data_IF_369339901029
#
_entry.id   IF_369339901029
#
_cell.length_a   1.000
_cell.length_b   1.000
_cell.length_c   1.000
_cell.angle_alpha   90.00
_cell.angle_beta   90.00
_cell.angle_gamma   90.00
#
_symmetry.space_group_name_H-M   'P 1'
#
loop_
_entity.id
_entity.type
_entity.pdbx_description
1 polymer ?
#
# COMPACT_ATOMS: atom_id res chain seq x y z
N UNK A 1 32.89 -59.37 11.66
CA UNK A 1 34.09 -58.45 11.04
C UNK A 1 33.10 -57.02 10.87
N UNK A 2 34.14 -55.89 10.59
CA UNK A 2 33.64 -54.85 11.57
C UNK A 2 33.51 -53.28 9.62
N UNK A 3 32.92 -52.80 9.51
CA UNK A 3 33.02 -51.71 8.14
C UNK A 3 32.33 -50.41 8.81
N UNK A 4 33.46 -49.26 9.19
CA UNK A 4 32.75 -48.19 9.19
C UNK A 4 32.67 -47.32 8.41
N UNK A 5 31.62 -46.24 8.35
CA UNK A 5 31.31 -45.62 7.61
C UNK A 5 32.12 -43.89 8.29
N UNK A 6 32.47 -43.15 7.26
CA UNK A 6 33.30 -42.05 8.23
C UNK A 6 32.49 -40.91 8.29
N UNK A 7 32.05 -40.08 8.76
CA UNK A 7 31.27 -38.87 9.33
C UNK A 7 32.41 -37.28 8.77
N UNK A 8 31.70 -36.99 7.53
CA UNK A 8 32.74 -35.61 7.42
C UNK A 8 31.92 -34.78 8.00
N UNK A 9 32.74 -34.28 9.80
CA UNK A 9 32.64 -33.06 9.77
C UNK A 9 33.68 -31.68 9.15
N UNK A 10 33.12 -30.56 8.63
CA UNK A 10 34.16 -29.39 7.92
C UNK A 10 33.85 -28.41 8.64
N UNK A 11 34.50 -28.37 9.80
CA UNK A 11 34.75 -26.47 10.12
C UNK A 11 34.80 -25.90 9.40
N UNK A 12 34.07 -24.51 8.65
CA UNK A 12 35.16 -23.48 7.53
C UNK A 12 34.70 -22.25 8.82
N UNK A 13 35.54 -21.45 9.07
CA UNK A 13 35.42 -20.22 10.09
C UNK A 13 34.74 -19.16 9.24
N UNK A 14 34.41 -18.06 10.37
CA UNK A 14 34.46 -16.50 10.18
C UNK A 14 35.26 -15.84 9.59
N UNK A 15 34.85 -15.30 8.68
CA UNK A 15 35.50 -14.05 8.22
C UNK A 15 34.40 -12.89 7.86
N UNK A 16 34.36 -11.93 8.70
CA UNK A 16 33.89 -10.76 8.69
C UNK A 16 34.63 -9.95 7.46
N UNK A 17 33.51 -9.67 6.66
CA UNK A 17 33.72 -9.06 4.92
C UNK A 17 32.91 -7.30 4.91
N UNK A 18 32.77 -6.40 5.62
CA UNK A 18 32.08 -5.25 4.88
C UNK A 18 32.91 -4.79 3.70
N UNK A 19 32.20 -4.61 2.41
CA UNK A 19 32.43 -3.81 1.28
C UNK A 19 32.37 -2.61 1.68
N UNK A 20 33.79 -1.53 1.66
CA UNK A 20 33.74 -0.06 1.77
C UNK A 20 33.89 0.44 0.54
N UNK A 21 32.88 1.95 0.15
CA UNK A 21 33.70 2.26 -0.94
C UNK A 21 34.73 2.52 -1.50
N UNK A 22 34.62 2.84 -2.37
CA UNK A 22 36.06 3.07 -3.49
C UNK A 22 35.88 4.85 -3.39
N UNK A 23 36.67 5.82 -2.85
CA UNK A 23 36.51 7.13 -3.57
C UNK A 23 37.71 7.56 -4.17
N UNK A 24 37.69 7.66 -5.56
CA UNK A 24 39.26 8.31 -6.19
C UNK A 24 39.51 9.67 -5.02
N UNK A 25 40.17 9.88 -5.51
CA UNK A 25 41.37 11.36 -5.15
C UNK A 25 42.31 11.40 -6.24
N UNK A 26 42.33 12.70 -6.71
CA UNK A 26 43.53 13.42 -7.40
C UNK A 26 43.61 14.45 -6.98
N UNK A 27 45.31 14.95 -7.31
CA UNK A 27 45.86 15.98 -5.97
C UNK A 27 46.67 16.80 -7.00
N UNK A 28 46.51 18.37 -6.94
CA UNK A 28 47.27 19.62 -6.12
C UNK A 28 48.01 19.94 -7.34
N UNK A 29 48.52 21.16 -7.21
CA UNK A 29 49.41 22.25 -6.23
C UNK A 29 48.90 23.60 -6.73
N UNK A 30 49.68 24.85 -6.33
CA UNK A 30 49.69 25.64 -5.16
C UNK A 30 49.81 27.24 -5.07
N UNK A 31 49.38 27.84 -4.59
CA UNK A 31 49.85 29.07 -3.25
C UNK A 31 50.14 30.33 -4.22
N UNK A 32 49.38 31.55 -3.48
CA UNK A 32 50.07 32.83 -3.14
C UNK A 32 48.41 33.67 -2.88
N UNK A 33 48.59 34.71 -2.01
CA UNK A 33 49.80 34.75 -0.93
C UNK A 33 49.76 36.31 -0.88
N UNK A 34 49.41 37.32 0.67
CA UNK A 34 49.42 38.60 1.04
C UNK A 34 49.18 38.36 2.23
N UNK A 35 49.68 39.75 3.19
CA UNK A 35 49.46 39.61 4.86
C UNK A 35 48.86 40.58 5.73
N UNK A 36 48.35 40.65 6.46
CA UNK A 36 48.48 40.97 7.92
C UNK A 36 48.07 42.49 8.18
N UNK A 37 46.91 42.46 8.89
CA UNK A 37 47.37 43.94 10.01
C UNK A 37 46.54 43.32 11.38
N UNK A 38 47.55 43.57 12.50
CA UNK A 38 47.39 43.43 13.95
C UNK A 38 46.66 44.34 14.40
N UNK A 39 45.49 43.93 15.35
CA UNK A 39 45.06 44.72 16.44
C UNK A 39 45.05 43.44 17.45
N UNK A 40 45.26 44.31 18.62
CA UNK A 40 45.25 43.61 20.13
C UNK A 40 44.30 43.01 21.45
N UNK A 41 44.70 42.04 21.89
CA UNK A 41 43.47 41.47 22.55
C UNK A 41 43.31 42.45 23.56
N UNK A 42 41.81 42.40 23.77
CA UNK A 42 41.44 42.69 25.06
C UNK A 42 40.55 41.50 25.37
N UNK A 43 41.04 41.65 26.90
CA UNK A 43 40.17 40.34 27.59
C UNK A 43 38.83 40.95 28.22
N UNK A 44 37.61 41.01 27.53
CA UNK A 44 36.58 41.03 28.32
C UNK A 44 35.59 39.78 28.61
N UNK A 45 35.99 39.24 30.25
CA UNK A 45 35.28 38.55 30.68
C UNK A 45 33.55 38.30 30.57
N UNK A 46 33.49 37.67 29.64
CA UNK A 46 31.86 37.55 29.67
C UNK A 46 31.66 36.64 30.42
N UNK A 47 30.94 36.97 31.46
CA UNK A 47 30.16 35.28 32.25
C UNK A 47 29.31 34.07 31.67
N UNK A 48 29.81 33.08 31.46
CA UNK A 48 29.12 31.69 31.23
C UNK A 48 27.76 32.21 31.87
N UNK A 49 26.59 32.74 31.56
CA UNK A 49 24.84 32.84 32.13
C UNK A 49 25.17 31.37 32.13
N UNK A 50 24.50 30.65 33.15
CA UNK A 50 23.89 29.14 33.02
C UNK A 50 22.90 29.14 32.63
N UNK A 51 22.78 29.22 30.68
CA UNK A 51 21.32 28.77 30.29
C UNK A 51 21.14 27.76 30.64
N UNK A 52 19.60 27.32 31.12
CA UNK A 52 18.49 26.61 31.77
C UNK A 52 18.50 25.56 31.01
N UNK A 53 19.21 23.95 31.23
CA UNK A 53 19.14 22.98 30.34
C UNK A 53 17.60 22.77 30.05
N UNK A 54 17.39 22.80 28.40
CA UNK A 54 16.50 22.21 27.98
C UNK A 54 16.05 20.93 28.61
N UNK A 55 15.03 20.35 28.76
CA UNK A 55 15.33 18.77 28.76
C UNK A 55 15.08 18.12 28.29
N UNK A 56 15.93 16.95 28.04
CA UNK A 56 16.13 15.73 27.46
C UNK A 56 14.78 15.61 27.11
N UNK A 57 14.58 15.47 25.55
CA UNK A 57 13.55 14.31 25.46
C UNK A 57 13.73 13.27 26.40
N UNK A 58 12.46 12.73 27.09
CA UNK A 58 12.46 11.50 28.10
C UNK A 58 12.35 10.36 27.01
N UNK A 59 12.62 9.08 26.96
CA UNK A 59 11.64 8.17 26.18
C UNK A 59 10.60 8.07 26.58
N UNK A 60 9.86 8.03 25.04
CA UNK A 60 8.84 8.14 24.73
C UNK A 60 7.60 7.11 25.69
N UNK A 61 7.11 7.67 26.33
CA UNK A 61 6.17 7.01 27.64
C UNK A 61 5.21 6.27 27.22
N UNK A 62 5.97 5.07 27.06
CA UNK A 62 4.78 4.01 26.33
C UNK A 62 3.83 3.98 27.80
N UNK A 63 2.05 3.58 26.98
CA UNK A 63 1.04 3.69 27.63
C UNK A 63 0.94 1.93 27.81
N UNK A 64 0.70 1.68 29.01
CA UNK A 64 0.24 -0.09 29.12
C UNK A 64 -0.80 -0.88 28.21
N UNK A 65 -0.14 -1.71 27.47
CA UNK A 65 -1.00 -1.89 26.51
C UNK A 65 -2.41 -2.72 26.80
N UNK A 66 -3.38 -2.34 25.94
CA UNK A 66 -4.38 -2.47 26.43
C UNK A 66 -5.36 -3.70 25.46
N UNK A 67 -5.83 -4.42 26.22
CA UNK A 67 -6.41 -5.49 25.73
C UNK A 67 -7.62 -5.25 24.91
N UNK A 68 -8.35 -4.95 23.57
CA UNK A 68 -9.03 -4.94 23.02
C UNK A 68 -10.28 -6.53 22.67
N UNK A 69 -11.59 -6.55 22.47
CA UNK A 69 -12.37 -6.73 22.32
C UNK A 69 -11.87 -7.43 20.36
N UNK A 70 -11.75 -8.56 20.28
CA UNK A 70 -11.73 -8.70 18.68
C UNK A 70 -12.69 -8.80 17.63
N UNK A 71 -13.88 -8.80 18.31
CA UNK A 71 -15.79 -8.24 17.58
C UNK A 71 -15.58 -6.93 17.27
N UNK A 72 -15.12 -5.77 18.39
CA UNK A 72 -15.04 -4.89 18.24
C UNK A 72 -14.51 -3.38 16.94
N UNK A 73 -15.01 -2.53 16.85
CA UNK A 73 -14.52 -1.70 15.45
C UNK A 73 -12.65 -1.23 15.39
N UNK A 74 -12.60 -1.12 16.56
CA UNK A 74 -10.78 -0.32 16.69
C UNK A 74 -9.89 -2.36 15.50
N UNK A 75 -10.35 -3.64 16.27
CA UNK A 75 -9.42 -4.48 15.58
C UNK A 75 -9.79 -4.61 14.83
N UNK A 76 -11.02 -5.00 14.49
CA UNK A 76 -11.81 -5.38 13.20
C UNK A 76 -10.76 -3.91 11.57
N UNK A 77 -11.02 -2.61 12.31
CA UNK A 77 -10.56 -1.93 11.35
C UNK A 77 -8.51 -1.90 10.82
N UNK A 78 -8.24 -1.94 12.44
CA UNK A 78 -6.92 -2.53 11.83
C UNK A 78 -6.83 -4.03 11.31
N UNK A 79 -7.06 -4.87 11.60
CA UNK A 79 -7.41 -5.99 10.19
C UNK A 79 -7.96 -5.64 9.16
N UNK A 80 -8.83 -5.07 8.64
CA UNK A 80 -8.99 -4.63 7.27
C UNK A 80 -8.19 -3.38 6.64
N UNK A 81 -7.26 -2.72 7.20
CA UNK A 81 -5.84 -1.99 6.96
C UNK A 81 -5.05 -3.05 6.49
N UNK A 82 -4.42 -4.01 7.47
CA UNK A 82 -3.56 -5.22 7.44
C UNK A 82 -3.89 -6.05 6.05
N UNK A 83 -5.64 -6.38 5.81
CA UNK A 83 -6.03 -6.93 4.28
C UNK A 83 -5.71 -6.04 3.01
N UNK A 84 -5.83 -4.78 3.17
CA UNK A 84 -5.17 -3.84 2.32
C UNK A 84 -3.81 -3.78 2.14
N UNK A 85 -3.03 -3.99 2.85
CA UNK A 85 -1.38 -4.24 2.63
C UNK A 85 -1.43 -5.32 2.26
N UNK A 86 -2.00 -6.36 2.80
CA UNK A 86 -1.69 -8.04 1.86
C UNK A 86 -2.10 -7.75 0.69
N UNK A 87 -3.49 -7.32 0.05
CA UNK A 87 -3.63 -7.07 -1.25
C UNK A 87 -3.13 -6.25 -2.24
N UNK A 88 -2.29 -4.93 -1.46
CA UNK A 88 -0.83 -4.33 -2.42
C UNK A 88 0.33 -5.09 -2.93
N UNK A 89 0.53 -6.12 -1.69
CA UNK A 89 1.45 -7.21 -1.74
C UNK A 89 1.64 -8.09 -2.48
N UNK A 90 -0.06 -8.81 -2.61
CA UNK A 90 0.21 -10.77 -3.16
C UNK A 90 -1.18 -10.12 -3.97
N UNK A 91 -2.28 -9.29 -4.23
CA UNK A 91 -3.30 -9.32 -4.79
C UNK A 91 -3.27 -9.63 -6.14
N UNK A 92 -4.04 -10.52 -6.96
CA UNK A 92 -4.01 -10.57 -8.47
C UNK A 92 -5.52 -10.69 -8.89
N UNK A 93 -5.30 -10.72 -10.28
CA UNK A 93 -7.35 -10.99 -11.04
C UNK A 93 -7.81 -12.25 -10.26
N UNK A 94 -6.93 -13.32 -9.66
CA UNK A 94 -7.07 -14.22 -9.44
C UNK A 94 -7.08 -14.61 -8.06
N UNK A 95 -6.55 -13.71 -6.81
CA UNK A 95 -6.02 -13.52 -5.77
C UNK A 95 -6.82 -12.34 -5.43
N UNK A 96 -7.68 -12.64 -4.20
CA UNK A 96 -8.02 -11.08 -3.43
C UNK A 96 -7.77 -11.64 -1.90
N UNK A 97 -7.34 -10.71 -0.89
CA UNK A 97 -7.02 -11.19 1.00
C UNK A 97 -8.44 -10.79 1.14
N UNK A 98 -9.00 -11.30 2.46
CA UNK A 98 -9.88 -10.92 3.32
C UNK A 98 -9.78 -11.42 4.41
N UNK A 99 -9.96 -10.74 5.61
CA UNK A 99 -10.55 -10.97 7.08
C UNK A 99 -11.70 -11.81 6.99
N UNK A 100 -11.30 -13.60 7.79
CA UNK A 100 -12.77 -13.95 7.92
C UNK A 100 -13.01 -13.87 9.30
N UNK A 101 -12.16 -13.51 10.40
CA UNK A 101 -12.52 -12.68 11.73
C UNK A 101 -10.89 -12.49 12.37
N UNK A 102 -11.14 -11.86 13.03
CA UNK A 102 -9.76 -11.82 14.30
C UNK A 102 -10.34 -12.62 15.20
N UNK A 103 -9.00 -12.86 15.89
CA UNK A 103 -8.75 -14.08 16.92
C UNK A 103 -8.31 -12.65 18.38
N UNK A 104 -7.78 -12.10 18.37
CA UNK A 104 -7.15 -11.10 19.37
C UNK A 104 -6.63 -10.28 18.77
N UNK A 105 -6.66 -8.96 19.36
CA UNK A 105 -5.82 -7.55 19.40
C UNK A 105 -5.70 -6.91 20.20
N UNK A 106 -4.57 -6.08 20.20
CA UNK A 106 -4.38 -5.25 21.39
C UNK A 106 -3.84 -3.77 21.01
N UNK A 107 -3.80 -2.93 21.96
CA UNK A 107 -3.64 -1.29 21.69
C UNK A 107 -2.47 -0.81 22.81
N UNK A 108 -1.07 -0.47 22.19
CA UNK A 108 0.09 0.25 22.66
C UNK A 108 -0.14 1.64 21.78
N UNK A 109 -0.61 2.60 23.20
CA UNK A 109 -0.23 4.27 22.89
C UNK A 109 1.11 4.49 23.09
N UNK A 110 1.85 5.04 21.87
CA UNK A 110 2.96 5.44 21.97
C UNK A 110 3.28 7.32 21.74
N UNK A 111 3.57 7.60 22.65
CA UNK A 111 3.87 9.13 22.75
C UNK A 111 4.72 10.02 21.26
N UNK A 112 4.41 10.66 21.24
CA UNK A 112 4.47 11.32 20.05
C UNK A 112 4.76 10.28 19.08
N UNK A 113 4.53 9.11 18.53
CA UNK A 113 4.45 8.33 17.67
C UNK A 113 3.13 8.29 16.97
N UNK A 114 2.09 7.12 17.54
CA UNK A 114 0.66 7.20 16.97
C UNK A 114 -0.05 6.37 17.88
N UNK A 115 -0.70 5.70 17.66
CA UNK A 115 -1.55 4.22 18.12
C UNK A 115 -1.12 3.52 17.20
N UNK A 116 -0.56 1.73 18.18
CA UNK A 116 -0.01 0.89 17.52
C UNK A 116 -1.07 -0.12 17.96
N UNK A 117 -1.48 -0.75 16.86
CA UNK A 117 -2.37 -1.91 17.17
C UNK A 117 -1.59 -3.83 16.41
N UNK A 118 -1.44 -4.15 17.44
CA UNK A 118 -1.24 -5.60 17.33
C UNK A 118 -2.51 -6.23 16.93
N UNK A 119 -2.47 -7.33 15.97
CA UNK A 119 -3.55 -8.02 15.39
C UNK A 119 -3.54 -9.71 14.81
N UNK A 120 -3.83 -10.15 15.70
CA UNK A 120 -4.19 -11.37 15.11
C UNK A 120 -5.46 -11.83 14.35
N UNK A 121 -5.63 -12.42 13.40
CA UNK A 121 -6.88 -12.53 12.39
C UNK A 121 -6.72 -14.02 11.31
N UNK A 122 -7.60 -14.50 11.34
CA UNK A 122 -7.83 -15.84 10.48
C UNK A 122 -8.15 -15.36 9.20
N UNK A 123 -7.15 -15.25 8.04
CA UNK A 123 -7.08 -15.26 6.70
C UNK A 123 -7.71 -15.89 5.65
N UNK A 124 -9.21 -15.49 4.53
CA UNK A 124 -9.19 -16.41 3.55
C UNK A 124 -9.25 -15.77 2.32
N UNK A 125 -9.38 -16.58 1.37
CA UNK A 125 -8.94 -16.29 0.07
C UNK A 125 -10.46 -15.89 -0.40
N UNK A 126 -10.72 -14.56 -1.30
CA UNK A 126 -12.16 -14.20 -1.03
C UNK A 126 -12.66 -14.75 -2.71
N UNK A 127 -11.98 -15.44 -3.32
CA UNK A 127 -12.97 -15.86 -4.66
C UNK A 127 -13.34 -17.10 -4.64
N UNK A 128 -12.32 -18.10 -3.89
CA UNK A 128 -13.16 -19.30 -3.76
C UNK A 128 -13.53 -19.90 -2.44
N UNK A 129 -13.44 -18.65 -1.30
CA UNK A 129 -14.08 -18.42 -0.17
C UNK A 129 -13.56 -19.55 0.63
N UNK A 130 -11.64 -20.27 0.58
CA UNK A 130 -11.49 -21.06 1.32
C UNK A 130 -10.40 -19.59 2.41
N UNK A 131 -10.92 -20.97 3.62
CA UNK A 131 -9.88 -20.52 5.11
C UNK A 131 -8.74 -20.56 4.73
N UNK A 132 -8.06 -19.85 4.85
CA UNK A 132 -6.17 -19.87 4.91
C UNK A 132 -5.64 -20.23 6.17
N UNK A 133 -4.15 -19.62 6.78
CA UNK A 133 -3.60 -19.60 7.76
C UNK A 133 -4.12 -18.00 8.60
N UNK A 134 -3.90 -17.97 9.95
CA UNK A 134 -3.37 -16.90 10.31
C UNK A 134 -2.82 -15.74 10.41
N UNK A 135 -3.25 -14.57 10.36
CA UNK A 135 -2.00 -13.32 10.32
C UNK A 135 -1.72 -12.86 11.56
N UNK A 136 -0.23 -11.93 11.96
CA UNK A 136 0.26 -11.63 12.86
C UNK A 136 0.24 -10.53 12.39
N UNK A 137 -0.24 -9.49 12.86
CA UNK A 137 0.10 -7.93 12.17
C UNK A 137 0.39 -7.04 13.06
N UNK A 138 1.61 -5.64 12.62
CA UNK A 138 1.40 -4.86 13.51
C UNK A 138 0.28 -3.52 12.70
N UNK A 139 0.22 -2.73 13.04
CA UNK A 139 -0.50 -1.16 12.14
C UNK A 139 -0.56 -0.46 13.30
N UNK A 140 0.06 0.77 13.32
CA UNK A 140 0.66 2.21 13.34
C UNK A 140 0.37 2.86 12.44
N UNK A 141 -0.87 3.64 13.29
CA UNK A 141 -1.82 5.09 12.92
C UNK A 141 -0.89 5.77 13.30
N UNK A 142 0.10 7.20 12.34
CA UNK A 142 0.85 7.83 12.82
C UNK A 142 0.29 8.79 13.37
N UNK A 143 0.31 9.77 14.81
CA UNK A 143 -0.05 11.32 14.73
C UNK A 143 1.31 12.37 14.14
N UNK A 144 0.46 13.40 13.62
CA UNK A 144 1.29 14.43 13.13
C UNK A 144 0.31 15.63 12.70
N UNK A 145 0.61 16.79 11.81
CA UNK A 145 0.15 17.46 11.43
C UNK A 145 -0.66 17.36 9.87
N UNK A 146 -0.26 16.29 8.90
CA UNK A 146 -0.29 15.55 8.18
C UNK A 146 -0.92 14.49 8.06
N UNK A 147 -1.59 13.87 8.20
CA UNK A 147 -2.50 12.64 7.86
C UNK A 147 -1.35 11.99 6.61
N UNK A 148 -0.42 10.91 7.64
CA UNK A 148 0.04 10.05 6.98
C UNK A 148 -0.18 8.82 6.66
N UNK A 149 -0.12 8.09 5.66
CA UNK A 149 -0.60 6.92 6.14
C UNK A 149 -0.53 5.86 6.74
N UNK A 150 -0.80 4.41 7.49
CA UNK A 150 -0.50 3.42 8.39
C UNK A 150 0.69 2.74 7.95
N UNK A 151 1.29 2.76 8.83
CA UNK A 151 2.50 1.52 8.62
C UNK A 151 2.34 0.45 9.53
N UNK A 152 2.40 -0.79 8.12
CA UNK A 152 1.80 -1.85 8.55
C UNK A 152 3.39 -3.09 8.22
N UNK A 153 3.70 -4.35 9.38
CA UNK A 153 3.94 -5.11 9.37
C UNK A 153 2.91 -6.37 9.45
N UNK A 154 2.56 -7.50 8.31
CA UNK A 154 2.43 -8.52 8.56
C UNK A 154 2.96 -9.76 8.06
N UNK A 155 3.01 -10.57 9.08
CA UNK A 155 3.16 -12.05 8.83
C UNK A 155 2.15 -13.32 8.60
N UNK A 156 1.76 -14.36 8.03
CA UNK A 156 0.87 -14.73 7.74
C UNK A 156 1.00 -16.52 7.00
N UNK A 157 0.58 -17.12 7.49
CA UNK A 157 0.74 -18.29 7.19
C UNK A 157 -0.02 -18.95 6.30
N UNK A 158 0.14 -19.59 5.37
CA UNK A 158 -0.30 -20.20 3.90
C UNK A 158 -0.61 -19.09 2.82
N UNK A 159 -0.26 -18.10 2.79
CA UNK A 159 -0.10 -17.11 1.74
C UNK A 159 0.43 -17.52 0.45
N UNK A 160 1.26 -18.77 0.16
CA UNK A 160 2.02 -19.28 -0.77
C UNK A 160 1.49 -20.50 -0.82
N UNK A 161 0.12 -20.60 -0.55
CA UNK A 161 -0.62 -21.95 -1.02
C UNK A 161 -1.58 -21.56 -2.16
N UNK A 162 -1.43 -20.72 -2.21
CA UNK A 162 -2.44 -20.65 -3.65
C UNK A 162 -1.43 -20.05 -5.07
N UNK A 163 -1.79 -20.92 -5.66
CA UNK A 163 -1.08 -21.04 -7.23
C UNK A 163 -2.12 -19.89 -8.39
N UNK A 164 -2.34 -19.26 -8.86
CA UNK A 164 -2.59 -18.72 -9.48
C UNK A 164 -1.73 -18.27 -11.00
N UNK A 165 -0.51 -18.79 -11.01
CA UNK A 165 0.24 -18.43 -12.15
C UNK A 165 -0.14 -18.69 -13.41
N UNK A 166 -0.62 -20.11 -13.32
CA UNK A 166 -1.21 -20.14 -14.53
C UNK A 166 -2.46 -19.95 -15.44
N UNK A 167 -3.65 -19.16 -14.45
CA UNK A 167 -4.90 -18.35 -14.78
C UNK A 167 -4.58 -16.61 -15.21
N UNK A 168 -3.50 -16.28 -14.14
CA UNK A 168 -2.88 -15.40 -14.31
C UNK A 168 -2.07 -15.03 -15.90
N UNK A 169 -1.09 -16.38 -16.43
CA UNK A 169 -0.41 -16.17 -17.50
C UNK A 169 -1.60 -15.94 -18.67
N UNK A 170 -2.65 -17.38 -18.33
CA UNK A 170 -3.23 -17.10 -19.66
C UNK A 170 -4.51 -16.04 -20.17
N UNK A 171 -4.41 -15.39 -19.03
CA UNK A 171 -5.36 -13.74 -19.12
C UNK A 171 -4.38 -12.99 -19.46
N UNK A 172 -2.97 -12.99 -19.71
CA UNK A 172 -2.24 -11.78 -19.86
C UNK A 172 -1.53 -12.09 -20.78
N UNK A 173 -1.47 -13.69 -21.68
CA UNK A 173 -1.18 -13.74 -23.20
C UNK A 173 -2.70 -13.54 -23.89
N UNK A 174 -4.02 -14.12 -23.59
CA UNK A 174 -5.67 -13.67 -23.85
C UNK A 174 -5.83 -12.06 -24.45
N UNK A 175 -5.08 -10.97 -23.32
CA UNK A 175 -5.71 -9.87 -23.56
C UNK A 175 -4.17 -8.94 -24.47
N UNK A 176 -2.99 -9.71 -24.66
CA UNK A 176 -1.93 -9.17 -25.04
C UNK A 176 -2.10 -9.42 -26.85
N UNK A 177 -2.86 -10.74 -27.08
CA UNK A 177 -2.96 -11.45 -28.52
C UNK A 177 -4.18 -10.99 -28.97
N UNK A 178 -5.39 -9.99 -28.34
CA UNK A 178 -6.55 -9.54 -28.99
C UNK A 178 -6.72 -8.15 -29.73
N UNK A 179 -7.14 -8.22 -30.47
CA UNK A 179 -7.48 -7.13 -31.52
C UNK A 179 -8.27 -5.78 -31.19
N UNK A 180 -8.71 -6.26 -29.76
CA UNK A 180 -9.83 -5.66 -28.77
C UNK A 180 -9.19 -5.14 -27.27
N UNK A 181 -9.15 -3.94 -26.98
CA UNK A 181 -9.29 -3.70 -25.63
C UNK A 181 -9.94 -3.98 -24.67
N UNK A 182 -10.16 -4.41 -23.81
CA UNK A 182 -10.93 -4.68 -23.07
C UNK A 182 -11.49 -3.68 -22.32
N UNK A 183 -12.61 -3.25 -22.14
CA UNK A 183 -13.83 -2.55 -21.86
C UNK A 183 -14.77 -2.85 -20.77
N UNK A 184 -15.55 -2.41 -19.83
CA UNK A 184 -16.67 -2.64 -19.08
C UNK A 184 -16.68 -1.57 -18.22
N UNK A 185 -17.92 -1.44 -17.51
CA UNK A 185 -18.62 -0.60 -17.02
C UNK A 185 -19.66 -0.97 -15.65
N UNK A 186 -19.99 -0.40 -14.67
CA UNK A 186 -20.72 -0.59 -13.39
C UNK A 186 -20.82 -2.29 -13.32
N UNK A 187 -19.43 -2.40 -12.36
CA UNK A 187 -19.52 -3.95 -12.16
C UNK A 187 -19.18 -4.36 -10.39
N UNK A 188 -19.83 -4.58 -9.62
CA UNK A 188 -21.18 -5.25 -10.17
C UNK A 188 -22.12 -4.20 -10.59
N UNK A 189 -23.04 -4.73 -11.15
CA UNK A 189 -24.27 -4.16 -11.94
C UNK A 189 -25.17 -3.85 -10.70
N UNK A 190 -26.13 -3.11 -10.58
CA UNK A 190 -27.19 -2.40 -9.80
C UNK A 190 -28.17 -3.54 -8.73
N UNK A 191 -27.61 -4.83 -9.92
CA UNK A 191 -27.51 -6.29 -9.02
C UNK A 191 -27.14 -7.38 -8.08
N UNK A 192 -25.99 -6.96 -8.05
CA UNK A 192 -24.60 -7.63 -7.72
C UNK A 192 -24.46 -8.26 -8.80
N UNK A 193 -24.68 -8.43 -9.81
CA UNK A 193 -24.27 -9.32 -11.09
C UNK A 193 -22.97 -8.86 -11.76
N UNK A 194 -22.00 -9.89 -11.81
CA UNK A 194 -20.75 -10.07 -12.87
C UNK A 194 -20.56 -10.99 -13.47
N UNK A 195 -20.24 -10.25 -14.39
CA UNK A 195 -20.29 -10.76 -15.69
C UNK A 195 -18.68 -11.65 -15.65
N UNK A 196 -19.04 -13.22 -16.18
CA UNK A 196 -17.63 -14.45 -15.99
C UNK A 196 -16.33 -13.69 -16.53
N UNK A 197 -16.29 -13.24 -17.46
CA UNK A 197 -15.26 -12.21 -17.85
C UNK A 197 -14.63 -11.04 -17.54
N UNK A 198 -15.96 -10.31 -16.72
CA UNK A 198 -15.54 -9.50 -15.95
C UNK A 198 -14.66 -9.68 -14.32
N UNK A 199 -15.14 -10.45 -13.83
CA UNK A 199 -14.56 -11.04 -12.35
C UNK A 199 -13.18 -10.54 -12.49
N UNK A 200 -11.60 -10.95 -13.13
CA UNK A 200 -10.87 -10.77 -13.21
C UNK A 200 -10.26 -9.70 -13.03
N UNK A 201 -10.93 -8.27 -13.39
CA UNK A 201 -11.41 -6.59 -13.49
C UNK A 201 -11.88 -6.30 -12.42
N UNK A 202 -12.96 -7.07 -12.39
CA UNK A 202 -13.31 -6.83 -10.47
C UNK A 202 -12.37 -7.01 -9.42
N UNK A 203 -11.92 -8.24 -9.51
CA UNK A 203 -11.05 -8.59 -8.99
C UNK A 203 -9.22 -7.75 -8.67
N UNK A 204 -8.82 -7.61 -9.88
CA UNK A 204 -7.78 -6.16 -9.96
C UNK A 204 -8.21 -5.26 -9.97
N UNK A 205 -9.73 -4.83 -9.95
CA UNK A 205 -9.85 -3.27 -9.20
C UNK A 205 -9.88 -3.38 -7.93
N UNK A 206 -10.51 -4.37 -7.20
CA UNK A 206 -10.54 -4.43 -5.50
C UNK A 206 -8.80 -4.39 -5.11
N UNK A 207 -7.69 -5.15 -5.92
CA UNK A 207 -6.25 -5.34 -5.21
C UNK A 207 -5.56 -3.69 -5.49
N UNK A 208 -6.06 -2.78 -6.76
CA UNK A 208 -5.60 -1.38 -7.26
C UNK A 208 -6.63 -0.39 -6.43
N UNK A 209 -7.85 -0.81 -5.66
CA UNK A 209 -8.65 -0.09 -4.85
C UNK A 209 -7.95 -0.61 -3.46
N UNK A 210 -7.12 -1.49 -3.04
CA UNK A 210 -6.72 -2.01 -1.55
C UNK A 210 -5.16 -0.78 -1.39
N UNK A 211 -4.84 -0.10 -2.70
CA UNK A 211 -3.35 0.94 -2.35
C UNK A 211 -3.82 1.81 -1.88
N UNK A 212 -5.15 2.27 -2.40
CA UNK A 212 -5.79 4.19 -1.77
C UNK A 212 -6.77 3.55 -0.75
N UNK A 213 -7.71 2.84 -0.53
CA UNK A 213 -7.96 2.35 0.96
C UNK A 213 -6.61 1.97 2.03
N UNK A 214 -5.53 1.79 1.58
CA UNK A 214 -4.37 1.23 2.75
C UNK A 214 -3.94 2.67 2.76
N UNK A 215 -3.82 3.71 2.33
CA UNK A 215 -2.96 5.03 2.05
C UNK A 215 -3.88 5.73 3.08
N UNK A 216 -5.35 5.88 2.58
CA UNK A 216 -6.39 6.97 2.89
C UNK A 216 -7.11 6.45 4.31
N UNK A 217 -6.32 5.23 5.05
CA UNK A 217 -6.87 4.85 6.04
C UNK A 217 -6.07 5.54 7.15
N UNK A 218 -7.40 5.81 8.33
CA UNK A 218 -6.69 5.97 9.69
C UNK A 218 -8.05 5.33 11.12
N UNK A 219 -8.02 5.52 12.05
CA UNK A 219 -8.88 4.40 13.31
C UNK A 219 -9.77 5.00 13.04
N UNK A 220 -10.40 5.93 12.60
CA UNK A 220 -12.04 6.24 12.02
C UNK A 220 -12.41 5.86 11.04
N UNK A 221 -11.82 5.19 10.08
CA UNK A 221 -12.36 4.65 8.75
C UNK A 221 -11.94 3.35 8.21
N UNK A 222 -13.34 2.71 7.62
CA UNK A 222 -13.31 1.16 6.87
C UNK A 222 -13.97 1.43 5.85
N UNK A 223 -12.89 1.50 4.93
CA UNK A 223 -12.90 1.43 3.50
C UNK A 223 -13.59 -0.38 2.73
N UNK A 224 -14.61 -0.05 2.10
CA UNK A 224 -14.48 -1.47 1.05
C UNK A 224 -14.97 -0.71 -0.52
N UNK A 225 -14.12 -1.51 -1.50
CA UNK A 225 -14.95 -1.26 -3.13
C UNK A 225 -15.94 -1.44 -3.35
N UNK A 226 -17.02 -0.95 -3.46
CA UNK A 226 -18.56 -0.57 -3.84
C UNK A 226 -19.04 -1.00 -5.11
N UNK A 227 -17.84 -0.10 -6.30
CA UNK A 227 -17.92 -0.77 -7.54
C UNK A 227 -16.70 0.01 -8.68
N UNK A 228 -16.98 -1.16 -9.64
CA UNK A 228 -15.59 -0.47 -10.35
C UNK A 228 -16.99 0.42 -11.98
N UNK A 229 -16.69 1.82 -11.23
CA UNK A 229 -17.45 2.43 -12.54
C UNK A 229 -17.35 2.31 -14.17
N UNK A 230 -16.02 2.24 -14.02
CA UNK A 230 -15.45 2.29 -15.47
C UNK A 230 -14.08 1.64 -15.52
N UNK A 231 -13.85 0.57 -16.52
CA UNK A 231 -12.17 -0.43 -16.42
C UNK A 231 -12.37 0.05 -18.13
N UNK A 232 -10.81 0.64 -19.02
CA UNK A 232 -10.70 0.60 -19.88
C UNK A 232 -8.96 0.10 -19.98
N UNK A 233 -8.84 -1.12 -20.42
CA UNK A 233 -7.24 -0.95 -21.25
C UNK A 233 -7.16 -0.23 -22.22
N UNK A 234 -5.60 0.31 -21.40
CA UNK A 234 -4.61 1.16 -22.35
C UNK A 234 -3.88 0.71 -23.91
N UNK A 235 -3.78 1.49 -24.84
CA UNK A 235 -2.42 1.01 -26.32
C UNK A 235 -1.32 1.09 -24.65
N UNK A 236 -0.65 -0.34 -25.44
CA UNK A 236 0.47 -0.40 -24.12
C UNK A 236 1.52 -1.08 -25.17
N UNK A 237 2.53 0.21 -25.73
CA UNK A 237 3.81 -1.09 -26.13
C UNK A 237 4.55 -2.17 -25.40
N UNK A 238 4.51 -2.04 -24.26
CA UNK A 238 5.52 -2.37 -23.39
C UNK A 238 4.90 -4.31 -23.18
N UNK A 239 5.80 -3.97 -22.19
CA UNK A 239 5.31 -5.50 -21.21
C UNK A 239 4.54 -6.01 -20.54
N UNK A 240 3.86 -5.19 -20.17
CA UNK A 240 2.65 -4.34 -19.27
C UNK A 240 1.12 -4.17 -19.79
N UNK A 241 0.33 -4.54 -19.07
CA UNK A 241 -1.33 -4.28 -19.50
C UNK A 241 -1.50 -3.21 -18.85
N UNK A 242 -1.77 -1.83 -19.43
CA UNK A 242 -2.44 -1.22 -18.33
C UNK A 242 -3.84 -0.62 -18.67
N UNK A 243 -4.55 0.06 -17.33
CA UNK A 243 -5.86 0.19 -17.48
C UNK A 243 -6.17 1.30 -16.33
N UNK A 244 -6.95 1.96 -16.71
CA UNK A 244 -7.55 2.96 -16.76
C UNK A 244 -9.17 2.34 -15.57
N UNK A 245 -9.13 2.80 -14.76
CA UNK A 245 -9.98 2.39 -13.59
C UNK A 245 -11.10 3.51 -13.20
N UNK A 246 -12.00 3.99 -12.81
CA UNK A 246 -12.88 4.37 -11.87
C UNK A 246 -13.71 3.43 -10.93
N UNK A 247 -13.22 4.05 -9.77
CA UNK A 247 -14.06 3.10 -8.80
C UNK A 247 -14.82 3.59 -7.81
N UNK A 248 -15.55 3.27 -7.16
CA UNK A 248 -16.15 3.47 -5.73
C UNK A 248 -15.75 3.05 -4.65
N UNK A 249 -15.17 3.83 -3.81
CA UNK A 249 -15.10 3.42 -2.37
C UNK A 249 -15.85 3.92 -1.40
N UNK A 250 -16.60 2.84 -0.52
CA UNK A 250 -17.84 3.21 0.63
C UNK A 250 -16.47 2.96 2.08
N UNK A 251 -16.99 4.25 2.19
CA UNK A 251 -16.17 3.89 3.60
C UNK A 251 -17.18 4.27 4.43
N UNK A 252 -17.32 3.19 5.20
CA UNK A 252 -18.42 2.62 6.11
C UNK A 252 -18.67 2.73 7.06
N UNK A 253 -17.64 4.03 7.70
CA UNK A 253 -18.06 4.69 9.12
C UNK A 253 -18.95 5.73 8.91
N UNK A 254 -18.89 6.84 8.25
CA UNK A 254 -19.45 7.96 7.65
C UNK A 254 -20.24 7.48 6.45
N UNK A 255 -20.17 6.79 6.32
CA UNK A 255 -21.00 5.90 4.91
C UNK A 255 -20.92 6.59 3.72
N UNK A 256 -20.07 7.44 3.13
CA UNK A 256 -20.20 8.00 2.12
C UNK A 256 -19.48 7.04 0.99
N UNK A 257 -19.99 7.21 -0.02
CA UNK A 257 -19.08 6.79 -1.66
C UNK A 257 -18.32 7.54 -2.25
N UNK A 258 -17.17 7.52 -2.11
CA UNK A 258 -15.67 8.03 -3.03
C UNK A 258 -15.63 8.07 -4.08
N UNK A 259 -15.62 8.43 -4.97
CA UNK A 259 -15.13 8.11 -6.34
C UNK A 259 -13.30 8.57 -6.35
N UNK A 260 -12.65 7.38 -7.15
CA UNK A 260 -11.28 7.58 -7.36
C UNK A 260 -10.83 7.00 -9.05
N UNK A 261 -10.03 7.65 -9.67
CA UNK A 261 -9.55 7.27 -10.90
C UNK A 261 -8.92 6.57 -10.33
N UNK A 262 -7.77 5.38 -10.95
CA UNK A 262 -6.65 4.48 -10.89
C UNK A 262 -5.78 3.94 -12.15
N UNK A 263 -4.57 4.29 -12.33
CA UNK A 263 -3.95 4.10 -13.88
C UNK A 263 -3.41 2.82 -12.98
N UNK A 264 -3.74 1.99 -13.07
CA UNK A 264 -2.94 0.47 -12.91
C UNK A 264 -2.38 -0.26 -14.04
N UNK A 265 -1.00 -0.56 -13.54
CA UNK A 265 -0.59 -1.81 -14.57
C UNK A 265 -0.43 -3.12 -13.67
N UNK A 266 -0.53 -4.34 -14.73
CA UNK A 266 0.07 -5.34 -14.20
C UNK A 266 0.59 -6.33 -15.39
N UNK A 267 1.14 -7.64 -15.08
CA UNK A 267 1.74 -8.58 -15.50
C UNK A 267 2.19 -9.91 -14.53
N UNK A 268 2.08 -11.09 -15.13
CA UNK A 268 2.11 -12.03 -14.11
C UNK A 268 3.56 -11.93 -13.27
N UNK A 269 4.30 -11.47 -13.84
CA UNK A 269 5.95 -11.06 -13.37
C UNK A 269 5.78 -10.13 -12.83
N UNK A 270 5.29 -8.78 -12.57
CA UNK A 270 5.76 -7.99 -11.90
C UNK A 270 4.21 -7.58 -10.90
N UNK A 271 3.08 -8.36 -11.12
CA UNK A 271 2.08 -8.42 -10.19
C UNK A 271 1.50 -7.01 -10.36
N UNK A 272 0.53 -6.82 -9.57
CA UNK A 272 -0.39 -5.33 -9.42
C UNK A 272 0.05 -4.03 -8.95
N UNK A 273 0.62 -2.69 -9.95
CA UNK A 273 1.13 -1.87 -9.48
C UNK A 273 0.15 -0.52 -9.76
N UNK A 274 0.08 0.59 -8.68
CA UNK A 274 -0.79 1.61 -9.15
C UNK A 274 0.38 3.06 -9.84
N UNK A 275 -0.55 3.42 -10.69
CA UNK A 275 1.04 4.11 -11.26
C UNK A 275 0.05 5.68 -11.13
N UNK A 276 -0.82 5.92 -11.09
CA UNK A 276 -1.41 7.34 -10.78
C UNK A 276 -2.77 7.35 -10.12
N UNK A 277 -3.12 8.31 -8.91
CA UNK A 277 -4.51 7.64 -8.49
C UNK A 277 -4.81 9.46 -8.53
N UNK A 278 -6.31 9.94 -8.71
CA UNK A 278 -6.90 11.04 -9.00
C UNK A 278 -8.09 10.69 -8.02
N UNK A 279 -8.09 11.45 -6.66
CA UNK A 279 -9.68 12.09 -6.21
C UNK A 279 -10.50 12.35 -7.24
N UNK A 280 -12.05 12.31 -7.24
CA UNK A 280 -12.79 12.80 -7.76
C UNK A 280 -14.01 13.20 -6.67
N UNK A 281 -13.35 14.29 -6.21
CA UNK A 281 -14.67 14.97 -5.44
C UNK A 281 -16.10 14.80 -6.03
N UNK A 282 -17.25 14.41 -4.93
CA UNK A 282 -18.23 14.71 -5.36
C UNK A 282 -19.07 16.66 -5.57
N UNK A 283 -18.56 17.16 -6.96
CA UNK A 283 -19.25 18.40 -7.16
C UNK A 283 -20.55 18.45 -7.24
N UNK A 284 -21.44 18.68 -5.72
CA UNK A 284 -22.67 19.14 -5.70
C UNK A 284 -23.17 20.07 -6.93
N UNK A 285 -22.66 20.93 -7.04
CA UNK A 285 -23.37 22.07 -7.84
C UNK A 285 -22.29 21.92 -9.45
N UNK A 286 -21.98 20.82 -9.75
CA UNK A 286 -21.83 20.80 -11.28
C UNK A 286 -23.06 20.42 -12.17
N UNK A 287 -23.79 20.89 -12.64
CA UNK A 287 -24.44 20.96 -13.92
C UNK A 287 -23.83 19.96 -14.98
N UNK A 288 -24.14 18.65 -15.13
CA UNK A 288 -23.03 17.91 -16.51
C UNK A 288 -23.49 19.13 -17.65
N UNK A 289 -23.01 18.77 -18.41
CA UNK A 289 -22.52 19.62 -19.85
C UNK A 289 -23.53 18.72 -20.55
N UNK A 290 -24.38 19.97 -21.41
CA UNK A 290 -25.71 19.26 -21.90
C UNK A 290 -24.96 18.46 -23.24
N UNK A 291 -25.92 17.24 -23.31
CA UNK A 291 -25.36 16.46 -24.32
C UNK A 291 -26.14 16.76 -25.42
N UNK A 292 -25.09 17.44 -26.76
CA UNK A 292 -25.60 17.82 -27.41
C UNK A 292 -25.51 16.51 -28.75
N UNK A 293 -26.75 16.48 -28.74
CA UNK A 293 -27.05 15.53 -29.79
C UNK A 293 -28.79 14.96 -29.94
N UNK A 294 -28.96 16.10 -30.46
CA UNK A 294 -30.76 15.68 -31.17
C UNK A 294 -30.47 16.09 -32.81
N UNK A 295 -30.20 16.24 -33.79
CA UNK A 295 -30.65 17.21 -35.38
C UNK A 295 -31.68 17.52 -35.51
N UNK A 296 -31.92 18.40 -35.30
CA UNK A 296 -33.25 18.87 -36.29
C UNK A 296 -33.02 19.34 -37.91
N UNK A 297 -33.26 18.07 -38.76
CA UNK A 297 -33.12 18.76 -40.55
C UNK A 297 -34.30 20.01 -40.43
N UNK A 298 -33.68 20.50 -41.06
CA UNK A 298 -34.51 21.59 -42.02
C UNK A 298 -34.17 22.11 -43.52
N UNK A 299 -34.99 21.52 -43.98
CA UNK A 299 -35.47 22.19 -45.71
C UNK A 299 -37.37 22.49 -45.12
N UNK A 300 -37.53 23.98 -45.63
CA UNK A 300 -38.13 24.41 -46.60
C UNK A 300 -37.12 25.52 -47.49
N UNK A 301 -37.62 26.15 -48.38
CA UNK A 301 -38.50 25.88 -49.90
C UNK A 301 -37.76 25.96 -51.24
#
# INVERSE_FOLDING_TARGET
>A
MSWFVYVAVTLLSLVQGNPTVRSSQQQAPPAAGQSIGYVQQQQSTLQYNKMESKPALTPAETMPVEELDPSHYPARRAAHVAQHYLNTQHGSPFKLLGVDRVVSATLEKIAGVGMKYFVVFALKEMITNEPMGQCSTEVLYPIGEEQAPPQVQCSCDGLLQIDTKAHEEALYQQLKASDSLVSGHNIPDSYGFIAPEMKPFWHLGGVASSFVMLKESNESTLYNMAQVVNVTQQESQDKELTFQYHVLLHEMVSQEIIHWKLLVSWCPAEGVRVLQTEWQPKCHHCVAPPSNTTLTLYSPS
#
